data_IF_197182599402
#
_entry.id   IF_197182599402
#
_cell.length_a   1.000
_cell.length_b   1.000
_cell.length_c   1.000
_cell.angle_alpha   90.00
_cell.angle_beta   90.00
_cell.angle_gamma   90.00
#
_symmetry.space_group_name_H-M   'P 1'
#
loop_
_entity.id
_entity.type
_entity.pdbx_description
1 polymer ?
#
# COMPACT_ATOMS: atom_id res chain seq x y z
N UNK A 1 20.87 -15.54 9.72
CA UNK A 1 20.28 -15.42 8.11
C UNK A 1 19.02 -15.37 8.24
N UNK A 2 17.97 -15.50 9.23
CA UNK A 2 16.55 -14.98 9.28
C UNK A 2 16.24 -13.80 9.02
N UNK A 3 17.36 -12.80 9.71
CA UNK A 3 16.94 -11.39 9.85
C UNK A 3 17.12 -10.48 8.51
N UNK A 4 17.96 -10.98 7.68
CA UNK A 4 18.52 -10.62 6.35
C UNK A 4 17.32 -10.60 5.56
N UNK A 5 16.22 -11.38 5.52
CA UNK A 5 15.23 -11.87 4.78
C UNK A 5 14.21 -10.95 5.22
N UNK A 6 13.82 -11.19 6.08
CA UNK A 6 13.12 -9.86 7.27
C UNK A 6 12.89 -8.72 6.82
N UNK A 7 14.54 -8.02 6.67
CA UNK A 7 14.95 -6.85 6.20
C UNK A 7 14.32 -6.44 4.51
N UNK A 8 14.75 -7.44 3.90
CA UNK A 8 14.46 -7.30 2.68
C UNK A 8 13.15 -7.26 2.43
N UNK A 9 12.37 -8.35 2.78
CA UNK A 9 10.94 -8.33 2.73
C UNK A 9 9.99 -7.11 3.02
N UNK A 10 10.83 -6.30 4.25
CA UNK A 10 10.23 -4.83 5.04
C UNK A 10 10.45 -4.12 3.62
N UNK A 11 11.38 -3.87 3.28
CA UNK A 11 12.33 -3.03 2.39
C UNK A 11 10.93 -2.91 1.29
N UNK A 12 11.15 -4.14 0.67
CA UNK A 12 10.40 -4.45 -0.70
C UNK A 12 8.77 -4.34 -1.00
N UNK A 13 8.12 -4.93 0.44
CA UNK A 13 6.77 -4.19 0.60
C UNK A 13 6.46 -3.06 0.79
N UNK A 14 7.44 -2.18 1.48
CA UNK A 14 7.12 -1.01 1.74
C UNK A 14 7.51 0.12 0.26
N UNK A 15 8.45 -0.57 -0.09
CA UNK A 15 9.54 0.11 -1.13
C UNK A 15 8.15 1.13 -2.14
N UNK A 16 7.00 0.69 -2.70
CA UNK A 16 5.84 0.47 -3.42
C UNK A 16 5.26 1.35 -2.89
N UNK A 17 4.69 1.77 -1.61
CA UNK A 17 4.09 2.62 -0.96
C UNK A 17 4.88 3.96 -0.68
N UNK A 18 6.45 3.64 -0.33
CA UNK A 18 6.65 5.17 -0.50
C UNK A 18 6.92 5.81 -1.75
N UNK A 19 7.38 5.14 -2.77
CA UNK A 19 7.75 5.55 -4.13
C UNK A 19 6.08 6.47 -4.69
N UNK A 20 5.24 5.09 -4.72
CA UNK A 20 3.58 5.77 -4.72
C UNK A 20 2.84 7.25 -4.29
N UNK A 21 3.52 7.45 -2.69
CA UNK A 21 3.11 8.67 -1.81
C UNK A 21 3.84 9.22 -2.90
N UNK A 22 5.25 9.07 -2.71
CA UNK A 22 6.04 10.45 -3.30
C UNK A 22 5.60 10.76 -4.75
N UNK A 23 5.15 10.01 -5.56
CA UNK A 23 4.58 10.52 -7.45
C UNK A 23 3.50 11.08 -6.73
N UNK A 24 2.45 11.10 -5.74
CA UNK A 24 1.16 11.55 -5.27
C UNK A 24 1.54 12.81 -5.17
N UNK A 25 2.84 13.00 -4.16
CA UNK A 25 2.71 14.25 -3.61
C UNK A 25 3.69 15.15 -4.65
N UNK A 26 4.28 14.35 -5.30
CA UNK A 26 4.85 15.67 -6.83
C UNK A 26 4.19 15.42 -7.68
N UNK A 27 3.33 14.92 -8.15
CA UNK A 27 2.35 15.36 -9.28
C UNK A 27 0.69 15.17 -8.87
N UNK A 28 0.67 15.93 -7.78
CA UNK A 28 -1.04 15.70 -6.99
C UNK A 28 -1.73 16.30 -7.91
N UNK A 29 -1.49 17.00 -9.16
CA UNK A 29 -3.02 16.85 -10.02
C UNK A 29 -3.14 15.83 -10.50
N UNK A 30 -1.98 15.04 -11.35
CA UNK A 30 -2.38 13.70 -11.88
C UNK A 30 -3.57 12.27 -10.75
N UNK A 31 -2.56 12.83 -9.51
CA UNK A 31 -3.12 12.14 -8.13
C UNK A 31 -4.84 12.69 -7.90
N UNK A 32 -4.72 13.61 -8.03
CA UNK A 32 -6.17 14.49 -8.14
C UNK A 32 -7.76 13.81 -9.27
N UNK A 33 -6.89 13.47 -10.43
CA UNK A 33 -8.12 13.32 -11.69
C UNK A 33 -7.54 11.25 -11.69
N UNK A 34 -7.13 10.86 -11.06
CA UNK A 34 -7.06 9.44 -10.45
C UNK A 34 -8.44 9.42 -9.54
N UNK A 35 -8.29 10.11 -8.12
CA UNK A 35 -9.32 9.97 -7.44
C UNK A 35 -10.22 10.68 -7.29
N UNK A 36 -10.55 11.43 -8.73
CA UNK A 36 -11.83 12.19 -8.97
C UNK A 36 -12.68 10.76 -9.89
N UNK A 37 -11.99 10.17 -10.78
CA UNK A 37 -12.62 9.26 -11.68
C UNK A 37 -13.03 7.83 -10.62
N UNK A 38 -13.09 7.47 -9.41
CA UNK A 38 -13.49 7.53 -9.02
C UNK A 38 -15.52 7.76 -7.86
N UNK A 39 -15.07 9.01 -8.42
CA UNK A 39 -16.25 9.45 -7.82
C UNK A 39 -15.86 9.95 -6.29
N UNK A 40 -15.44 9.71 -5.53
CA UNK A 40 -15.25 10.12 -4.40
C UNK A 40 -15.64 11.34 -3.47
N UNK A 41 -15.81 11.25 -2.49
CA UNK A 41 -16.36 12.27 -1.77
C UNK A 41 -14.94 13.00 -1.51
N UNK A 42 -14.86 14.28 -1.24
CA UNK A 42 -13.73 14.94 -1.48
C UNK A 42 -12.24 14.74 -1.46
N UNK A 43 -12.23 14.80 -2.85
CA UNK A 43 -10.72 13.93 -3.47
C UNK A 43 -9.75 14.55 -3.01
N UNK A 44 -9.62 15.62 -2.94
CA UNK A 44 -8.27 16.42 -2.47
C UNK A 44 -8.09 15.86 -0.68
N UNK A 45 -8.84 15.58 -0.17
CA UNK A 45 -9.06 14.73 1.12
C UNK A 45 -8.91 13.64 1.08
N UNK A 46 -9.26 13.01 0.43
CA UNK A 46 -8.48 11.26 0.02
C UNK A 46 -7.40 11.43 -0.65
N UNK A 47 -7.15 11.94 -1.55
CA UNK A 47 -5.97 11.90 -1.99
C UNK A 47 -4.65 12.42 -1.25
N UNK A 48 -4.83 13.66 -0.24
CA UNK A 48 -3.97 14.02 0.96
C UNK A 48 -4.12 12.73 2.08
N UNK A 49 -4.95 12.26 2.46
CA UNK A 49 -5.33 10.96 2.83
C UNK A 49 -4.43 9.83 2.85
N UNK A 50 -4.27 9.19 1.26
CA UNK A 50 -3.92 8.38 0.68
C UNK A 50 -2.37 8.65 0.63
N UNK A 51 -1.38 9.82 0.74
CA UNK A 51 -0.38 10.13 0.34
C UNK A 51 0.22 10.07 2.16
N UNK A 52 -0.42 10.70 3.04
CA UNK A 52 -0.05 10.92 4.23
C UNK A 52 -0.11 9.11 4.48
N UNK A 53 -0.78 8.50 4.71
CA UNK A 53 -1.12 7.04 4.93
C UNK A 53 0.61 6.46 4.42
N UNK A 54 0.30 6.24 2.65
CA UNK A 54 1.42 5.65 1.96
C UNK A 54 2.81 5.90 2.80
N UNK A 55 3.49 7.67 2.91
CA UNK A 55 4.50 7.71 2.90
C UNK A 55 4.94 7.55 4.49
N UNK A 56 4.11 7.93 5.55
CA UNK A 56 4.29 7.95 7.15
C UNK A 56 4.28 6.14 7.52
N UNK A 57 3.35 5.35 6.77
CA UNK A 57 3.33 3.87 7.34
C UNK A 57 4.86 3.29 6.64
N UNK A 58 4.62 3.67 5.13
CA UNK A 58 5.44 3.09 4.31
C UNK A 58 7.38 3.25 5.09
N UNK A 59 7.47 4.38 5.56
CA UNK A 59 8.46 5.05 5.63
C UNK A 59 8.62 4.12 7.60
N UNK A 60 7.91 4.22 8.08
CA UNK A 60 7.47 3.71 9.43
C UNK A 60 8.22 1.84 9.12
N UNK A 61 7.42 1.36 8.62
CA UNK A 61 8.00 0.07 8.08
C UNK A 61 9.51 -0.22 7.40
N UNK A 62 9.85 0.75 6.69
CA UNK A 62 11.37 0.84 6.18
C UNK A 62 12.08 1.04 7.61
N UNK A 63 11.80 1.92 8.46
CA UNK A 63 12.89 2.11 9.22
C UNK A 63 12.57 0.60 10.63
N UNK A 64 11.59 -0.33 10.56
CA UNK A 64 11.14 -1.13 11.46
C UNK A 64 10.63 -0.51 12.60
N UNK A 65 10.14 0.88 12.75
CA UNK A 65 9.61 1.44 13.73
C UNK A 65 7.81 0.67 13.77
N UNK A 66 7.44 0.25 14.91
CA UNK A 66 5.78 0.05 14.96
C UNK A 66 5.12 -0.63 13.68
N UNK A 67 6.31 -1.53 13.21
CA UNK A 67 5.56 -2.61 12.10
C UNK A 67 4.43 -3.51 12.13
N UNK A 68 4.06 -3.41 13.03
CA UNK A 68 2.73 -4.54 13.15
C UNK A 68 1.60 -3.59 13.00
N UNK A 69 1.46 -2.21 13.56
CA UNK A 69 0.43 -1.26 13.51
C UNK A 69 0.49 -0.31 11.75
N UNK A 70 1.95 -0.31 11.52
CA UNK A 70 1.64 0.38 10.35
C UNK A 70 1.65 -0.58 9.17
N UNK A 71 1.60 -2.00 9.19
CA UNK A 71 1.50 -3.11 8.67
C UNK A 71 0.02 -3.09 7.86
N UNK A 72 -0.40 -3.20 9.72
CA UNK A 72 -2.28 -3.38 9.84
C UNK A 72 -2.86 -2.14 9.38
N UNK A 73 -2.49 -0.92 9.26
CA UNK A 73 -2.76 0.11 8.53
C UNK A 73 -2.70 0.24 7.07
N UNK A 74 -1.72 -0.18 6.54
CA UNK A 74 -1.38 -0.38 5.03
C UNK A 74 -2.10 -1.41 4.25
N UNK A 75 -2.12 -3.05 5.57
CA UNK A 75 -2.93 -3.57 4.74
C UNK A 75 -4.83 -3.19 4.66
N UNK A 76 -5.12 -2.61 5.21
CA UNK A 76 -6.70 -2.44 5.38
C UNK A 76 -6.54 -1.11 4.24
N UNK A 77 -5.35 -0.21 3.97
CA UNK A 77 -6.08 0.75 3.13
C UNK A 77 -5.69 -0.02 1.69
N UNK A 78 -4.81 -0.70 1.30
CA UNK A 78 -4.58 -1.49 0.17
C UNK A 78 -5.89 -2.69 0.36
N UNK A 79 -6.51 -3.43 1.00
CA UNK A 79 -7.73 -4.04 0.86
C UNK A 79 -8.73 -2.60 0.05
N UNK A 80 -8.58 -1.60 0.47
CA UNK A 80 -9.62 -0.82 0.21
C UNK A 80 -9.32 0.22 -1.03
N UNK A 81 -8.03 0.21 -1.31
CA UNK A 81 -7.86 0.91 -2.58
C UNK A 81 -8.00 -0.47 -4.01
N UNK A 82 -7.95 -2.18 -3.52
CA UNK A 82 -8.15 -3.35 -4.16
C UNK A 82 -9.47 -2.85 -4.60
N UNK A 83 -10.79 -2.87 -3.58
CA UNK A 83 -11.88 -3.23 -4.17
C UNK A 83 -12.48 -1.51 -4.95
N UNK A 84 -12.15 -0.24 -4.43
CA UNK A 84 -12.28 0.66 -5.08
C UNK A 84 -11.63 0.76 -6.58
N UNK A 85 -10.84 0.31 -6.65
CA UNK A 85 -9.88 0.62 -8.01
C UNK A 85 -9.75 -0.62 -8.68
N UNK A 86 -10.26 -1.74 -8.46
CA UNK A 86 -9.80 -3.35 -9.30
C UNK A 86 -11.22 -3.45 -9.35
N UNK A 87 -12.20 -3.33 -9.66
CA UNK A 87 -13.40 -3.58 -9.88
C UNK A 87 -13.76 -4.48 -10.60
N UNK A 88 -13.18 -5.68 -10.54
CA UNK A 88 -13.59 -6.69 -11.34
C UNK A 88 -14.84 -7.30 -11.82
N UNK A 89 -15.45 -7.13 -10.52
CA UNK A 89 -17.19 -7.76 -10.49
C UNK A 89 -17.62 -6.69 -11.42
N UNK A 90 -17.98 -5.95 -11.91
CA UNK A 90 -18.78 -5.39 -12.76
C UNK A 90 -17.80 -4.95 -14.32
N UNK A 91 -17.24 -6.12 -14.58
CA UNK A 91 -16.59 -5.93 -15.82
C UNK A 91 -16.48 -7.08 -16.49
N UNK A 92 -16.60 -7.02 -18.01
CA UNK A 92 -16.06 -8.89 -18.93
C UNK A 92 -15.54 -8.38 -19.96
N UNK A 93 -15.22 -9.66 -20.18
CA UNK A 93 -14.17 -10.21 -21.23
C UNK A 93 -12.57 -9.46 -20.94
N UNK A 94 -11.59 -8.88 -21.69
CA UNK A 94 -10.31 -8.66 -21.81
C UNK A 94 -10.37 -7.72 -20.24
N UNK A 95 -10.94 -6.84 -19.70
CA UNK A 95 -10.59 -6.19 -19.14
C UNK A 95 -11.26 -6.73 -17.13
N UNK A 96 -12.13 -7.64 -17.32
CA UNK A 96 -12.33 -8.66 -16.25
C UNK A 96 -11.30 -8.94 -15.65
N UNK A 97 -10.54 -9.60 -16.66
CA UNK A 97 -8.99 -10.56 -16.69
C UNK A 97 -8.04 -9.19 -15.92
N UNK A 98 -7.99 -8.00 -16.61
CA UNK A 98 -7.03 -7.27 -15.99
C UNK A 98 -6.79 -6.80 -14.77
N UNK A 99 -8.79 -6.33 -14.35
CA UNK A 99 -8.93 -5.78 -12.85
C UNK A 99 -8.82 -7.46 -11.94
N UNK A 100 -8.97 -8.28 -12.24
CA UNK A 100 -8.70 -9.52 -11.18
C UNK A 100 -7.42 -9.89 -10.94
N UNK A 101 -6.72 -9.40 -12.18
CA UNK A 101 -4.72 -9.47 -11.90
C UNK A 101 -4.31 -8.37 -10.40
N UNK A 102 -4.77 -7.39 -11.06
CA UNK A 102 -4.67 -6.50 -10.13
C UNK A 102 -5.23 -6.59 -9.39
N UNK A 103 -6.34 -7.08 -8.69
CA UNK A 103 -6.90 -7.32 -7.21
C UNK A 103 -6.31 -8.60 -6.45
N UNK A 104 -5.64 -8.98 -7.48
CA UNK A 104 -5.01 -10.16 -6.51
C UNK A 104 -3.48 -9.81 -6.63
N UNK A 105 -2.80 -9.18 -6.95
CA UNK A 105 -1.68 -8.85 -6.85
C UNK A 105 -1.81 -7.92 -5.43
N UNK A 106 -2.86 -6.85 -5.08
CA UNK A 106 -3.35 -6.09 -4.05
C UNK A 106 -3.20 -7.03 -2.82
N UNK A 107 -4.29 -8.34 -2.68
CA UNK A 107 -4.17 -9.31 -1.72
C UNK A 107 -2.89 -10.33 -1.34
N UNK A 108 -2.28 -10.00 -2.45
CA UNK A 108 -0.52 -10.60 -2.43
C UNK A 108 0.00 -10.28 -1.49
N UNK A 109 -0.07 -8.46 -2.01
CA UNK A 109 0.83 -7.51 -0.92
C UNK A 109 -0.06 -7.44 0.39
N UNK A 110 -1.59 -7.33 0.37
CA UNK A 110 -2.06 -7.44 1.88
C UNK A 110 -1.49 -8.74 3.06
N UNK A 111 -1.18 -10.07 2.27
CA UNK A 111 -0.86 -11.45 2.63
C UNK A 111 0.68 -10.79 3.04
N UNK A 112 1.37 -10.00 2.41
CA UNK A 112 2.96 -9.89 3.20
C UNK A 112 2.77 -8.76 4.32
N UNK A 113 2.23 -7.99 4.36
CA UNK A 113 1.37 -6.89 5.68
C UNK A 113 1.50 -8.08 6.50
N UNK A 114 0.51 -9.41 6.52
CA UNK A 114 -0.06 -10.44 7.64
C UNK A 114 1.16 -11.24 7.97
N UNK A 115 2.34 -11.34 7.21
CA UNK A 115 3.43 -12.09 7.55
C UNK A 115 4.15 -11.34 8.14
N UNK A 116 4.49 -9.78 7.96
CA UNK A 116 5.52 -9.10 8.46
C UNK A 116 5.10 -8.58 10.15
N UNK A 117 3.17 -8.45 10.34
CA UNK A 117 2.79 -8.77 10.90
C UNK A 117 2.74 -9.61 12.28
N UNK A 118 3.48 -11.18 11.84
CA UNK A 118 3.45 -12.05 12.15
C UNK A 118 4.54 -12.37 12.68
N UNK A 119 6.21 -12.11 12.14
CA UNK A 119 7.30 -12.13 12.03
C UNK A 119 7.72 -11.09 12.89
N UNK A 120 7.21 -9.89 12.80
CA UNK A 120 7.80 -8.62 13.71
C UNK A 120 8.94 -7.64 12.61
N UNK A 121 9.50 -6.59 13.21
CA UNK A 121 10.12 -5.83 12.78
C UNK A 121 11.78 -6.74 12.59
N UNK A 122 12.17 -7.72 12.88
CA UNK A 122 13.17 -7.93 13.07
C UNK A 122 14.45 -7.97 13.54
N UNK A 123 15.92 -7.68 13.76
CA UNK A 123 16.72 -7.76 14.16
C UNK A 123 17.41 -6.15 13.75
N UNK A 124 16.94 -5.92 12.11
CA UNK A 124 17.83 -4.81 11.79
C UNK A 124 16.72 -3.33 11.68
N UNK A 125 16.65 -2.63 12.79
CA UNK A 125 16.10 -1.47 13.18
C UNK A 125 16.68 -0.16 12.94
N UNK A 126 16.19 1.07 13.07
CA UNK A 126 16.56 2.18 13.02
C UNK A 126 16.21 2.71 14.32
N UNK A 127 15.37 2.55 14.77
CA UNK A 127 14.33 3.08 15.80
C UNK A 127 13.90 1.79 17.17
N UNK A 128 14.53 2.08 18.11
CA UNK A 128 14.18 0.77 18.67
C UNK A 128 12.83 0.28 19.58
#
# INVERSE_FOLDING_TARGET
>A
MSDYYLFAGRLFIAVMYVLSGANKLLFFSHGLDEVKSRNLPFPQLALSATIAVQLICGLAIMAGFQTTTASLLLALFTLATAVLFYDFWNQEGAQRTLMFTGFLEHISIIGGFALLMGAGPGRFVLLP
#
